data_IF_227336412788
#
_entry.id   IF_227336412788
#
_cell.length_a   1.000
_cell.length_b   1.000
_cell.length_c   1.000
_cell.angle_alpha   90.00
_cell.angle_beta   90.00
_cell.angle_gamma   90.00
#
_symmetry.space_group_name_H-M   'P 1'
#
loop_
_entity.id
_entity.type
_entity.pdbx_description
1 polymer ?
#
# COMPACT_ATOMS: atom_id res chain seq x y z
N UNK A 1 -16.18 86.44 0.20
CA UNK A 1 -15.64 85.43 1.17
C UNK A 1 -15.29 84.34 0.71
N UNK A 2 -14.14 84.08 0.84
CA UNK A 2 -13.64 82.68 -0.26
C UNK A 2 -13.06 81.79 1.32
N UNK A 3 -13.84 80.54 1.42
CA UNK A 3 -12.98 80.00 2.18
C UNK A 3 -12.40 78.74 1.70
N UNK A 4 -11.21 78.69 1.49
CA UNK A 4 -10.24 77.62 1.02
C UNK A 4 -10.72 76.04 1.45
N UNK A 5 -11.05 74.71 1.42
CA UNK A 5 -10.77 73.81 2.01
C UNK A 5 -9.80 72.86 1.30
N UNK A 6 -8.31 72.59 2.62
CA UNK A 6 -7.75 71.96 2.17
C UNK A 6 -7.85 70.40 2.31
N UNK A 7 -7.68 69.87 0.86
CA UNK A 7 -7.39 68.52 0.75
C UNK A 7 -6.15 67.82 1.77
N UNK A 8 -6.45 67.02 2.60
CA UNK A 8 -5.14 65.92 3.34
C UNK A 8 -4.91 64.91 2.55
N UNK A 9 -4.54 64.75 1.68
CA UNK A 9 -4.06 63.39 1.13
C UNK A 9 -3.29 62.57 2.20
N UNK A 10 -4.17 61.53 2.91
CA UNK A 10 -3.75 60.65 3.66
C UNK A 10 -2.98 59.37 2.97
N UNK A 11 -1.62 59.39 3.35
CA UNK A 11 -0.99 57.95 1.98
C UNK A 11 -1.08 56.67 3.10
N UNK A 12 -1.87 55.96 2.92
CA UNK A 12 -1.76 54.66 3.89
C UNK A 12 -1.25 54.27 2.88
N UNK A 13 -0.29 53.44 3.73
CA UNK A 13 0.94 52.87 3.58
C UNK A 13 0.26 51.11 3.54
N UNK A 14 0.18 50.49 2.75
CA UNK A 14 -0.38 48.93 3.17
C UNK A 14 0.65 47.95 3.15
N UNK A 15 1.16 47.87 4.38
CA UNK A 15 2.47 46.80 4.12
C UNK A 15 1.73 45.56 4.24
N UNK A 16 1.78 45.16 2.76
CA UNK A 16 1.42 43.73 2.64
C UNK A 16 2.45 42.71 3.65
N UNK A 17 2.49 42.33 4.61
CA UNK A 17 2.41 41.22 5.18
C UNK A 17 2.39 40.16 4.56
N UNK A 18 3.60 39.53 3.56
CA UNK A 18 3.83 38.33 2.64
C UNK A 18 3.73 36.90 4.14
N UNK A 19 2.51 36.78 4.45
CA UNK A 19 2.89 35.19 5.48
C UNK A 19 3.26 34.63 3.87
N UNK A 20 4.40 34.04 4.17
CA UNK A 20 4.74 32.90 3.56
C UNK A 20 3.82 32.07 4.60
N UNK A 21 3.04 31.29 3.78
CA UNK A 21 2.18 29.96 4.48
C UNK A 21 3.43 29.30 3.97
N UNK A 22 4.79 28.51 4.37
CA UNK A 22 5.08 27.78 4.73
C UNK A 22 4.19 26.40 4.32
N UNK A 23 3.77 25.91 3.13
CA UNK A 23 3.34 24.52 2.94
C UNK A 23 4.19 23.90 3.49
N UNK A 24 4.40 23.17 4.71
CA UNK A 24 4.92 22.10 4.76
C UNK A 24 4.21 21.55 4.03
N UNK A 25 5.42 20.91 3.10
CA UNK A 25 5.52 19.83 1.86
C UNK A 25 4.81 18.71 2.24
N UNK A 26 3.60 18.61 2.32
CA UNK A 26 3.10 17.52 1.76
C UNK A 26 4.10 16.11 1.89
N UNK A 27 4.51 15.29 2.73
CA UNK A 27 5.35 13.84 2.24
C UNK A 27 4.59 13.67 0.69
N UNK A 28 5.51 13.21 -0.11
CA UNK A 28 5.13 13.22 -1.41
C UNK A 28 3.88 12.02 -1.25
N UNK A 29 3.15 12.11 -1.90
CA UNK A 29 1.76 11.04 -2.01
C UNK A 29 2.81 9.87 -2.65
N UNK A 30 2.60 9.04 -1.63
CA UNK A 30 2.89 7.98 -1.51
C UNK A 30 3.11 7.17 -2.65
N UNK A 31 3.20 7.37 -3.97
CA UNK A 31 3.20 7.28 -5.42
C UNK A 31 1.94 6.40 -5.65
N UNK A 32 1.01 7.33 -4.85
CA UNK A 32 -0.44 7.00 -5.11
C UNK A 32 -0.88 5.52 -4.64
N UNK A 33 -0.04 4.69 -4.09
CA UNK A 33 -0.37 3.28 -4.08
C UNK A 33 -1.38 3.36 -2.33
N UNK A 34 -2.08 2.54 -2.41
CA UNK A 34 -2.85 2.27 -1.47
C UNK A 34 -2.40 1.54 0.02
N UNK A 35 -1.25 1.64 -0.05
CA UNK A 35 -0.71 1.08 1.37
C UNK A 35 -1.12 1.55 2.77
N UNK A 36 -1.85 2.76 2.98
CA UNK A 36 -2.68 3.29 4.08
C UNK A 36 -3.75 2.69 4.39
N UNK A 37 -4.39 2.07 3.36
CA UNK A 37 -5.76 1.05 3.32
C UNK A 37 -5.06 -0.39 3.55
N UNK A 38 -4.11 -1.14 3.56
CA UNK A 38 -3.93 -2.58 3.63
C UNK A 38 -4.77 -2.72 5.35
N UNK A 39 -4.34 -1.85 6.20
CA UNK A 39 -4.56 -2.16 7.01
C UNK A 39 -6.57 -2.39 7.72
N UNK A 40 -7.06 -1.43 6.88
CA UNK A 40 -8.11 -0.99 6.96
C UNK A 40 -9.01 -2.02 5.79
N UNK A 41 -8.59 -2.57 5.16
CA UNK A 41 -8.48 -4.05 4.52
C UNK A 41 -9.02 -5.52 4.72
N UNK A 42 -7.78 -5.57 6.03
CA UNK A 42 -7.70 -6.62 6.75
C UNK A 42 -8.44 -6.60 7.76
N UNK A 43 -8.72 -5.78 8.20
CA UNK A 43 -10.04 -5.79 9.21
C UNK A 43 -11.52 -5.51 8.23
N UNK A 44 -11.43 -5.17 7.40
CA UNK A 44 -12.64 -5.51 6.80
C UNK A 44 -12.64 -7.14 6.61
N UNK A 45 -11.58 -7.78 5.73
CA UNK A 45 -11.91 -9.53 5.77
C UNK A 45 -11.95 -9.89 6.79
N UNK A 46 -11.72 -9.67 8.16
CA UNK A 46 -11.69 -10.15 9.12
C UNK A 46 -12.67 -10.55 9.94
N UNK A 47 -13.56 -9.11 9.77
CA UNK A 47 -15.06 -9.04 9.88
C UNK A 47 -15.84 -9.84 9.08
N UNK A 48 -15.55 -9.97 8.29
CA UNK A 48 -16.49 -10.90 7.23
C UNK A 48 -15.74 -12.15 7.52
N UNK A 49 -14.65 -12.66 6.87
CA UNK A 49 -14.53 -13.87 6.82
C UNK A 49 -14.03 -14.87 8.09
N UNK A 50 -14.06 -13.96 9.24
CA UNK A 50 -13.51 -14.51 10.98
C UNK A 50 -12.39 -13.94 11.18
N UNK A 51 -11.83 -14.39 12.55
CA UNK A 51 -10.23 -13.86 12.83
C UNK A 51 -9.18 -15.36 12.82
N UNK A 52 -8.16 -14.61 12.81
CA UNK A 52 -7.19 -15.95 12.36
C UNK A 52 -6.98 -16.96 11.23
N UNK A 53 -6.90 -15.79 9.64
CA UNK A 53 -7.22 -16.40 8.54
C UNK A 53 -5.25 -16.21 8.11
N UNK A 54 -5.30 -16.66 7.46
CA UNK A 54 -4.14 -17.22 6.65
C UNK A 54 -4.39 -16.54 5.26
N UNK A 55 -2.93 -15.83 4.34
CA UNK A 55 -3.13 -15.17 3.68
C UNK A 55 -2.06 -15.92 2.75
N UNK A 56 -2.53 -16.25 1.19
CA UNK A 56 -1.11 -16.27 0.51
C UNK A 56 -0.60 -15.16 -0.39
N UNK A 57 -1.11 -14.12 -0.31
CA UNK A 57 -0.92 -12.65 -1.32
C UNK A 57 -1.67 -11.86 -0.43
N UNK A 58 -1.37 -10.83 -0.34
CA UNK A 58 -1.90 -9.37 0.10
C UNK A 58 -1.05 -8.35 -0.87
N UNK A 59 -1.58 -7.60 -2.04
CA UNK A 59 -1.43 -6.42 -2.56
C UNK A 59 -1.88 -5.16 -2.89
N UNK A 60 -1.44 -4.35 -2.68
CA UNK A 60 -1.56 -3.01 -2.59
C UNK A 60 -1.53 -2.14 -4.20
N UNK A 61 -2.22 -1.42 -4.71
CA UNK A 61 -2.30 -0.60 -6.27
C UNK A 61 -2.72 0.78 -5.68
N UNK A 62 -2.55 1.33 -7.03
CA UNK A 62 -2.81 2.78 -6.63
C UNK A 62 -4.69 3.03 -6.20
N UNK A 63 -5.19 2.12 -6.63
CA UNK A 63 -6.76 1.89 -6.38
C UNK A 63 -7.51 1.18 -5.49
N UNK A 64 -6.74 0.23 -5.35
CA UNK A 64 -7.23 -0.98 -4.50
C UNK A 64 -6.31 -1.60 -3.80
N UNK A 65 -6.98 -2.53 -2.49
CA UNK A 65 -6.75 -3.56 -2.15
C UNK A 65 -6.48 -5.05 -2.24
N UNK A 66 -5.79 -5.66 -2.73
CA UNK A 66 -6.59 -7.30 -2.55
C UNK A 66 -5.73 -8.08 -1.58
N UNK A 67 -6.83 -8.85 -1.40
CA UNK A 67 -6.26 -9.79 0.14
C UNK A 67 -7.10 -11.19 -0.49
N UNK A 68 -5.80 -12.65 -0.56
CA UNK A 68 -6.18 -13.26 -1.20
C UNK A 68 -5.91 -14.24 -0.05
N UNK A 69 -7.33 -14.42 1.03
CA UNK A 69 -7.56 -15.71 1.64
C UNK A 69 -7.41 -16.71 1.27
N UNK A 70 -6.26 -17.72 2.25
CA UNK A 70 -6.17 -18.86 2.02
C UNK A 70 -7.51 -19.73 2.30
N UNK A 71 -7.88 -21.13 2.28
CA UNK A 71 -9.05 -21.45 2.89
C UNK A 71 -8.79 -23.22 1.88
N UNK A 72 -9.78 -23.89 2.24
CA UNK A 72 -9.90 -25.56 1.87
C UNK A 72 -11.18 -25.26 0.64
N UNK A 73 -11.24 -25.74 -0.46
CA UNK A 73 -12.02 -25.85 -1.51
C UNK A 73 -13.65 -26.57 -1.03
N UNK A 74 -13.73 -27.31 -0.31
CA UNK A 74 -14.80 -27.52 0.43
C UNK A 74 -15.15 -27.63 1.31
N UNK A 75 -14.64 -26.67 1.89
CA UNK A 75 -14.71 -26.08 3.56
C UNK A 75 -13.97 -27.05 4.27
N UNK A 76 -13.53 -28.03 4.11
CA UNK A 76 -12.72 -29.47 4.94
C UNK A 76 -11.22 -29.31 5.01
N UNK A 77 -10.23 -28.97 6.31
CA UNK A 77 -8.45 -29.40 5.99
C UNK A 77 -9.29 -30.23 5.59
N UNK A 78 -7.56 -29.83 4.91
CA UNK A 78 -6.69 -31.14 4.15
C UNK A 78 -5.76 -31.95 4.95
N UNK A 79 -5.64 -33.49 4.52
CA UNK A 79 -4.88 -34.22 5.48
C UNK A 79 -3.76 -33.68 5.61
N UNK A 80 -2.74 -33.13 4.92
CA UNK A 80 -1.73 -32.36 5.57
C UNK A 80 -1.64 -31.39 5.88
N UNK A 81 -3.20 -30.54 6.16
CA UNK A 81 -3.70 -29.17 6.52
C UNK A 81 -3.13 -27.98 6.20
N UNK A 82 -2.60 -28.35 5.17
CA UNK A 82 -2.42 -26.87 4.06
C UNK A 82 -3.89 -26.62 3.13
N UNK A 83 -3.65 -25.30 2.88
CA UNK A 83 -4.89 -25.00 2.23
C UNK A 83 -4.43 -24.97 0.46
N UNK A 84 -5.75 -25.57 -0.07
CA UNK A 84 -5.92 -25.45 -0.97
C UNK A 84 -7.08 -24.63 -1.78
N UNK A 85 -7.37 -23.57 -1.70
CA UNK A 85 -8.07 -22.48 -2.15
C UNK A 85 -7.66 -21.00 -1.65
N UNK A 86 -8.50 -20.45 -2.92
CA UNK A 86 -7.95 -19.35 -2.25
C UNK A 86 -9.76 -18.79 -2.46
N UNK A 87 -9.96 -17.63 -1.48
CA UNK A 87 -11.07 -16.46 -1.21
C UNK A 87 -10.32 -15.21 -1.91
N UNK A 88 -10.57 -14.51 -2.75
CA UNK A 88 -10.29 -12.91 -3.37
C UNK A 88 -11.32 -12.02 -2.77
N UNK A 89 -10.68 -11.65 -2.53
CA UNK A 89 -11.34 -10.07 -1.45
C UNK A 89 -10.75 -8.80 -2.14
N UNK A 90 -11.68 -7.76 -2.55
CA UNK A 90 -11.03 -6.64 -2.84
C UNK A 90 -12.01 -5.82 -2.21
N UNK A 91 -10.78 -4.69 -1.34
CA UNK A 91 -10.90 -3.38 -0.95
C UNK A 91 -10.71 -2.41 -2.04
N UNK A 92 -12.12 -1.36 -1.69
CA UNK A 92 -11.44 -0.03 -2.44
C UNK A 92 -12.12 0.64 -1.25
N UNK A 93 -11.51 2.14 -1.45
CA UNK A 93 -12.45 3.39 -0.52
C UNK A 93 -13.24 3.45 -0.79
N UNK A 94 -13.90 3.98 -2.21
CA UNK A 94 -15.54 4.19 -2.92
C UNK A 94 -16.70 2.67 -2.61
N UNK A 95 -16.01 1.46 -2.73
CA UNK A 95 -17.11 0.38 -3.00
C UNK A 95 -17.03 0.01 -1.24
N UNK A 96 -15.52 -0.18 -0.75
CA UNK A 96 -15.74 -0.99 0.54
C UNK A 96 -15.35 -2.60 0.10
N UNK A 97 -15.81 -3.45 0.93
CA UNK A 97 -14.80 -4.82 0.65
C UNK A 97 -16.14 -6.04 -0.40
N UNK A 98 -15.20 -5.90 -1.43
CA UNK A 98 -15.92 -7.34 -2.38
C UNK A 98 -15.46 -8.58 -2.46
N UNK A 99 -16.01 -9.73 -2.65
CA UNK A 99 -15.26 -10.39 -2.28
C UNK A 99 -15.59 -11.58 -3.64
N UNK A 100 -14.72 -12.31 -4.75
CA UNK A 100 -15.13 -13.86 -5.05
C UNK A 100 -16.29 -13.83 -4.83
N UNK A 101 -17.14 -14.81 -5.61
CA UNK A 101 -18.38 -15.58 -5.10
C UNK A 101 -17.75 -16.76 -4.34
N UNK A 102 -16.91 -17.52 -5.22
CA UNK A 102 -16.18 -19.22 -5.33
C UNK A 102 -15.05 -19.23 -4.27
N UNK A 103 -14.71 -19.65 -3.77
CA UNK A 103 -13.10 -20.22 -3.88
C UNK A 103 -12.65 -20.71 -4.86
N UNK A 104 -11.40 -20.46 -5.75
CA UNK A 104 -10.21 -21.22 -6.69
C UNK A 104 -9.71 -22.12 -6.33
N UNK A 105 -9.16 -22.80 -6.50
CA UNK A 105 -7.85 -23.65 -5.94
C UNK A 105 -6.52 -23.37 -6.24
N UNK A 106 -5.95 -22.90 -5.26
CA UNK A 106 -4.76 -22.66 -5.26
C UNK A 106 -3.78 -23.13 -3.82
N UNK A 107 -2.72 -23.21 -4.25
CA UNK A 107 -1.49 -24.23 -3.57
C UNK A 107 -0.37 -22.95 -3.32
N UNK A 108 0.27 -23.41 -1.96
CA UNK A 108 1.45 -22.36 -1.94
C UNK A 108 1.79 -22.13 -0.49
N UNK A 109 2.99 -21.44 -0.21
CA UNK A 109 3.02 -20.85 1.68
C UNK A 109 1.84 -19.74 2.32
N UNK A 110 1.55 -20.10 3.25
CA UNK A 110 0.64 -19.22 3.50
C UNK A 110 1.56 -18.52 4.65
N UNK A 111 1.12 -17.01 4.97
CA UNK A 111 1.50 -16.27 6.31
C UNK A 111 0.12 -15.22 6.93
N UNK A 112 0.32 -15.78 8.44
CA UNK A 112 -0.74 -14.90 9.11
C UNK A 112 -0.57 -12.97 9.46
N UNK A 113 -1.72 -12.57 10.03
CA UNK A 113 -1.87 -11.01 9.61
C UNK A 113 0.06 -10.67 10.98
N UNK A 114 -0.32 -11.48 11.72
CA UNK A 114 1.11 -11.45 13.15
C UNK A 114 1.86 -11.49 11.99
N UNK A 115 2.14 -11.72 11.16
CA UNK A 115 3.43 -11.94 10.79
C UNK A 115 3.74 -10.72 9.25
N UNK A 116 3.14 -9.54 9.59
CA UNK A 116 3.12 -8.64 8.91
C UNK A 116 3.56 -7.42 10.26
N UNK A 117 5.39 -7.17 9.82
CA UNK A 117 6.22 -6.40 10.49
C UNK A 117 6.90 -5.15 9.19
N UNK A 118 6.07 -3.91 8.96
CA UNK A 118 6.37 -3.14 8.24
C UNK A 118 5.95 -2.17 8.10
N UNK A 119 6.98 -0.97 7.84
CA UNK A 119 6.32 0.62 7.95
C UNK A 119 6.05 0.90 6.56
N UNK A 120 4.97 1.24 5.89
CA UNK A 120 4.81 1.61 4.15
C UNK A 120 5.52 2.91 4.14
N UNK A 121 5.07 3.89 4.93
CA UNK A 121 5.97 4.92 4.91
C UNK A 121 7.06 5.13 4.31
N UNK A 122 7.61 4.54 5.48
CA UNK A 122 9.64 4.48 5.43
C UNK A 122 9.55 3.63 4.50
N UNK A 123 9.37 2.34 4.07
CA UNK A 123 9.53 1.54 3.07
C UNK A 123 9.89 2.48 1.48
N UNK A 124 8.43 2.77 1.29
CA UNK A 124 8.33 3.56 0.32
C UNK A 124 9.17 5.08 0.07
N UNK A 125 9.24 5.70 0.61
CA UNK A 125 10.10 6.59 1.27
C UNK A 125 11.90 6.08 0.45
N UNK A 126 12.23 5.47 1.19
CA UNK A 126 13.59 4.73 1.13
C UNK A 126 13.69 4.30 -0.27
N UNK A 127 13.08 3.53 -1.03
CA UNK A 127 12.91 2.81 -2.37
C UNK A 127 12.90 3.98 -3.16
N UNK A 128 12.03 5.15 -3.47
CA UNK A 128 12.32 6.11 -3.86
C UNK A 128 13.17 7.11 -4.14
N UNK A 129 13.76 6.77 -2.86
CA UNK A 129 15.36 7.85 -2.50
C UNK A 129 16.53 7.19 -3.44
N UNK A 130 16.00 5.73 -3.78
CA UNK A 130 17.42 4.94 -4.16
C UNK A 130 16.97 4.91 -5.81
N UNK A 131 15.37 4.96 -6.05
CA UNK A 131 15.15 4.54 -7.30
C UNK A 131 14.46 5.93 -7.89
N UNK A 132 15.13 7.08 -8.18
CA UNK A 132 13.76 8.27 -8.35
C UNK A 132 13.67 8.40 -9.90
N UNK A 133 14.27 7.86 -10.80
CA UNK A 133 13.55 7.56 -12.19
C UNK A 133 12.45 6.36 -12.23
N UNK A 134 11.86 6.19 -11.03
CA UNK A 134 11.00 4.64 -11.37
C UNK A 134 9.45 4.88 -10.40
N UNK A 135 8.33 4.99 -11.09
CA UNK A 135 7.14 4.74 -10.54
C UNK A 135 7.12 3.88 -9.68
N UNK A 136 6.52 3.69 -8.45
CA UNK A 136 5.54 2.20 -8.27
C UNK A 136 4.84 1.94 -8.38
N UNK A 137 4.30 0.67 -8.90
CA UNK A 137 2.88 0.50 -9.62
C UNK A 137 1.80 -0.56 -8.12
N UNK A 138 2.91 -1.45 -7.89
CA UNK A 138 1.99 -2.18 -6.73
C UNK A 138 3.05 -2.56 -5.69
N UNK A 139 2.83 -3.21 -4.29
CA UNK A 139 3.35 -3.28 -3.32
C UNK A 139 2.62 -4.46 -3.56
N UNK A 140 3.47 -5.52 -2.89
CA UNK A 140 3.22 -6.84 -2.82
C UNK A 140 3.63 -7.95 -1.17
N UNK A 141 2.98 -8.58 -0.62
CA UNK A 141 3.36 -9.09 0.43
C UNK A 141 3.22 -10.72 0.11
N UNK A 142 3.72 -11.49 0.62
CA UNK A 142 3.70 -13.16 0.09
C UNK A 142 4.32 -13.75 1.24
N UNK A 143 4.51 -14.94 1.94
CA UNK A 143 4.74 -15.85 2.47
C UNK A 143 6.21 -15.95 1.81
N UNK A 144 7.37 -16.00 2.38
CA UNK A 144 9.00 -16.59 2.35
C UNK A 144 9.19 -18.03 2.00
N UNK A 145 9.69 -18.59 1.29
CA UNK A 145 9.72 -19.97 0.92
C UNK A 145 8.97 -20.75 0.04
N UNK A 146 8.35 -22.02 0.29
CA UNK A 146 7.90 -23.09 -0.53
C UNK A 146 6.46 -23.18 0.57
N UNK A 147 5.71 -24.10 0.16
CA UNK A 147 4.35 -24.54 1.08
C UNK A 147 5.21 -25.00 2.35
N UNK A 148 6.09 -26.58 1.83
CA UNK A 148 6.04 -27.10 2.70
C UNK A 148 7.39 -27.00 3.33
N UNK A 149 8.07 -25.89 3.49
CA UNK A 149 8.82 -24.80 4.47
C UNK A 149 8.67 -23.54 5.15
N UNK A 150 6.97 -23.21 4.95
CA UNK A 150 6.14 -21.99 5.29
C UNK A 150 6.64 -21.58 6.69
N UNK A 151 7.63 -20.49 6.55
CA UNK A 151 8.07 -20.03 7.82
C UNK A 151 7.41 -19.58 8.84
N UNK A 152 6.60 -19.01 8.12
CA UNK A 152 5.31 -17.54 8.34
C UNK A 152 6.14 -15.84 8.30
N UNK A 153 7.15 -16.60 7.84
CA UNK A 153 7.93 -14.90 7.34
C UNK A 153 7.24 -14.26 6.19
N UNK A 154 6.86 -13.21 5.97
CA UNK A 154 6.75 -12.85 4.81
C UNK A 154 7.60 -11.79 4.28
N UNK A 155 7.81 -11.91 2.71
CA UNK A 155 8.67 -11.33 1.80
C UNK A 155 7.48 -10.27 1.49
N UNK A 156 8.24 -8.97 0.93
CA UNK A 156 8.19 -8.15 0.34
C UNK A 156 8.30 -7.31 -0.67
N UNK A 157 7.75 -6.97 -1.78
CA UNK A 157 8.14 -6.68 -2.88
C UNK A 157 7.52 -5.28 -3.80
N UNK A 158 7.99 -4.84 -4.32
CA UNK A 158 7.64 -3.81 -5.20
C UNK A 158 7.97 -3.71 -6.55
N UNK A 159 6.36 -3.72 -7.32
CA UNK A 159 6.73 -3.15 -9.06
C UNK A 159 6.56 -2.07 -9.30
N UNK A 160 7.59 -1.36 -10.04
CA UNK A 160 8.09 -0.03 -10.69
C UNK A 160 8.56 -0.48 -12.00
N UNK A 161 7.69 0.51 -12.53
CA UNK A 161 8.15 0.94 -13.91
C UNK A 161 9.34 1.95 -13.88
N UNK A 162 10.32 1.75 -14.96
CA UNK A 162 11.02 2.87 -15.03
C UNK A 162 10.65 3.84 -16.53
N UNK A 163 10.77 5.48 -15.81
CA UNK A 163 10.68 6.52 -16.79
C UNK A 163 11.07 6.34 -18.03
N UNK A 164 12.35 5.45 -18.18
CA UNK A 164 12.66 4.79 -19.62
C UNK A 164 12.30 3.36 -20.30
N UNK A 165 11.49 2.96 -19.60
CA UNK A 165 10.57 1.82 -19.78
C UNK A 165 11.04 0.65 -19.20
N UNK A 166 9.95 -0.68 -19.68
CA UNK A 166 10.45 -1.37 -18.06
C UNK A 166 10.32 -1.41 -17.22
N UNK A 167 9.93 -2.51 -16.35
CA UNK A 167 9.47 -2.97 -15.48
C UNK A 167 10.32 -3.88 -14.63
N UNK A 168 10.20 -3.68 -13.20
CA UNK A 168 11.22 -4.14 -12.32
C UNK A 168 9.76 -4.45 -10.83
N UNK A 169 10.69 -5.83 -10.35
CA UNK A 169 10.27 -6.31 -8.81
C UNK A 169 11.33 -5.74 -8.03
N UNK A 170 11.15 -5.64 -7.17
CA UNK A 170 11.97 -5.05 -6.30
C UNK A 170 11.94 -5.86 -5.14
N UNK A 171 12.51 -6.57 -4.42
CA UNK A 171 12.24 -7.40 -3.29
C UNK A 171 12.89 -6.92 -2.16
N UNK A 172 12.45 -6.43 -1.03
CA UNK A 172 12.54 -5.59 0.21
C UNK A 172 12.66 -6.20 1.70
N UNK A 173 13.42 -5.88 2.54
CA UNK A 173 13.69 -6.19 3.57
C UNK A 173 11.70 -5.35 4.01
N UNK A 174 11.36 -6.15 5.48
CA UNK A 174 10.65 -4.69 6.49
C UNK A 174 10.96 -3.47 6.81
N UNK A 175 12.21 -3.35 6.51
CA UNK A 175 12.95 -1.64 6.79
C UNK A 175 13.05 -0.88 5.33
N UNK A 176 12.61 -1.78 4.39
CA UNK A 176 12.52 -0.96 2.81
C UNK A 176 14.18 -1.18 2.56
N UNK A 177 14.85 -1.84 2.90
CA UNK A 177 16.03 -2.55 2.03
C UNK A 177 16.11 -3.19 0.87
N UNK A 178 16.63 -2.58 -0.17
CA UNK A 178 16.67 -3.56 -1.61
C UNK A 178 17.61 -4.83 -1.44
N UNK A 179 17.00 -5.90 -1.72
CA UNK A 179 18.00 -7.14 -1.03
C UNK A 179 17.59 -7.81 -2.49
N UNK A 180 16.66 -7.55 -3.83
CA UNK A 180 17.30 -8.07 -5.02
C UNK A 180 16.00 -7.36 -6.12
N UNK A 181 16.77 -7.64 -6.94
CA UNK A 181 15.77 -7.00 -8.19
C UNK A 181 15.74 -7.94 -9.63
N UNK A 182 14.66 -8.38 -9.71
CA UNK A 182 14.08 -8.94 -10.72
C UNK A 182 13.77 -8.33 -12.08
N UNK A 183 14.28 -7.88 -13.61
CA UNK A 183 13.87 -7.34 -14.86
C UNK A 183 12.65 -8.17 -15.09
N UNK A 184 11.69 -7.55 -15.86
CA UNK A 184 10.93 -8.29 -16.66
C UNK A 184 10.95 -7.26 -17.67
#
# INVERSE_FOLDING_TARGET
MLRRLGIVVALSSVLSVLSSCGKDAAAPDTAGLRLDQIEIALDAVEQKAGAGLEFFEINATTELVNVFVATDLDGTPNADGLPDAVVHYVWTKKDGLEAAPDPVGANGPTFARAALDFDPSSILKKVLSELPESTPQMFVMTAAGTAEESTGTVQYRLMMQSSQGGQMSIVLTNTGEIVGTDAE
#
